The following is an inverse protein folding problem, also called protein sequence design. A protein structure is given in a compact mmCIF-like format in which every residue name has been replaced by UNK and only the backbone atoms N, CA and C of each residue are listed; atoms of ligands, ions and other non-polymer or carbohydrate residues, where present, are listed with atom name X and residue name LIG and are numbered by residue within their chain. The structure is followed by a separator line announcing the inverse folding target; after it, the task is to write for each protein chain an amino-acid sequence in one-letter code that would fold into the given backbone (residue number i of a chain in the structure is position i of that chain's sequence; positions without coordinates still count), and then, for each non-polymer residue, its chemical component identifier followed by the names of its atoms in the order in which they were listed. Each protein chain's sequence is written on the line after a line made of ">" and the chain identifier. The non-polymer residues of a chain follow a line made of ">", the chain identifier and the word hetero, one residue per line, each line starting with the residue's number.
data_IF_376596232531
#
_entry.id   IF_376596232531
#
_cell.length_a   1.000
_cell.length_b   1.000
_cell.length_c   1.000
_cell.angle_alpha   90.00
_cell.angle_beta   90.00
_cell.angle_gamma   90.00
#
_symmetry.space_group_name_H-M   'P 1'
#
loop_
_entity.id
_entity.type
_entity.pdbx_description
1 polymer ?
#
# COMPACT_ATOMS: atom_id res chain seq x y z
N UNK A 1 8.04 -32.82 20.23
CA UNK A 1 6.70 -32.08 18.99
C UNK A 1 6.86 -30.82 19.08
N UNK A 2 6.66 -30.11 18.34
CA UNK A 2 6.45 -28.43 18.03
C UNK A 2 5.01 -28.23 19.18
N UNK A 3 5.05 -27.03 19.58
CA UNK A 3 3.63 -26.66 20.27
C UNK A 3 3.70 -25.20 20.39
N UNK A 4 2.47 -24.55 20.80
CA UNK A 4 2.25 -23.19 20.32
C UNK A 4 3.19 -22.26 22.08
N UNK A 5 3.62 -21.34 22.19
CA UNK A 5 3.74 -20.89 23.76
C UNK A 5 3.18 -19.95 23.26
N UNK A 6 2.85 -18.93 24.72
CA UNK A 6 2.16 -17.50 24.72
C UNK A 6 1.22 -17.11 23.91
N UNK A 7 0.45 -18.03 23.37
CA UNK A 7 -0.69 -17.63 22.08
C UNK A 7 -1.40 -18.95 22.12
N UNK A 8 -2.72 -17.76 22.46
CA UNK A 8 -4.13 -18.67 22.19
C UNK A 8 -4.82 -18.31 20.89
N UNK A 9 -5.26 -19.38 20.53
CA UNK A 9 -5.69 -19.23 18.90
C UNK A 9 -7.31 -19.23 19.16
N UNK A 10 -7.62 -18.33 18.75
CA UNK A 10 -9.13 -17.79 18.32
C UNK A 10 -10.24 -18.94 17.58
N UNK A 11 -11.18 -19.27 18.19
CA UNK A 11 -12.26 -19.84 17.54
C UNK A 11 -11.88 -19.91 15.93
N UNK A 12 -12.28 -18.42 15.91
CA UNK A 12 -12.23 -18.38 13.96
C UNK A 12 -11.34 -19.25 13.54
N UNK A 13 -9.83 -18.79 13.90
CA UNK A 13 -8.47 -19.33 13.48
C UNK A 13 -9.04 -21.12 13.89
N UNK A 14 -9.07 -21.28 14.85
CA UNK A 14 -8.73 -23.27 14.76
C UNK A 14 -10.02 -23.18 13.62
N UNK A 15 -11.34 -22.97 13.38
CA UNK A 15 -12.28 -23.34 12.44
C UNK A 15 -11.38 -23.05 10.80
N UNK A 16 -10.72 -22.10 10.92
CA UNK A 16 -9.92 -21.70 9.27
C UNK A 16 -9.21 -23.08 9.37
N UNK A 17 -8.26 -23.01 10.47
CA UNK A 17 -6.81 -24.44 10.64
C UNK A 17 -7.94 -25.73 9.87
N UNK A 18 -8.68 -25.71 10.79
CA UNK A 18 -9.35 -27.00 10.39
C UNK A 18 -9.77 -27.19 9.13
N UNK A 19 -10.22 -26.41 8.49
CA UNK A 19 -10.98 -26.13 6.77
C UNK A 19 -9.33 -25.92 6.23
N UNK A 20 -8.33 -25.44 6.73
CA UNK A 20 -7.05 -25.16 6.01
C UNK A 20 -5.76 -26.24 5.70
N UNK A 21 -6.55 -27.56 6.67
CA UNK A 21 -4.97 -28.34 7.23
C UNK A 21 -5.11 -29.55 5.96
N UNK A 22 -5.51 -29.79 4.92
CA UNK A 22 -5.33 -30.65 4.18
C UNK A 22 -5.35 -30.63 3.05
N UNK A 23 -5.60 -28.90 2.56
CA UNK A 23 -6.22 -28.33 1.02
C UNK A 23 -5.63 -26.88 1.14
N UNK A 24 -4.90 -26.67 -0.42
CA UNK A 24 -4.17 -25.48 -0.59
C UNK A 24 -5.51 -24.33 -0.64
N UNK A 25 -5.16 -23.26 0.64
CA UNK A 25 -6.18 -22.75 1.10
C UNK A 25 -6.03 -20.93 0.67
N UNK A 26 -7.09 -20.25 0.36
CA UNK A 26 -6.97 -18.96 0.25
C UNK A 26 -7.73 -18.55 1.72
N UNK A 27 -7.33 -17.93 2.55
CA UNK A 27 -7.88 -17.23 3.81
C UNK A 27 -7.60 -15.69 3.53
N UNK A 28 -9.06 -15.17 3.72
CA UNK A 28 -9.47 -13.90 3.48
C UNK A 28 -9.83 -13.15 4.97
N UNK A 29 -9.37 -12.18 5.17
CA UNK A 29 -9.59 -12.17 6.75
C UNK A 29 -8.97 -10.42 7.04
N UNK A 30 -10.06 -9.61 7.69
CA UNK A 30 -9.71 -8.47 8.22
C UNK A 30 -8.41 -7.88 8.53
N UNK A 31 -8.04 -6.84 8.52
CA UNK A 31 -6.20 -6.44 8.88
C UNK A 31 -6.42 -6.27 10.32
N UNK A 32 -5.29 -6.71 11.08
CA UNK A 32 -5.30 -6.89 12.88
C UNK A 32 -5.90 -7.85 13.40
N UNK A 33 -6.98 -9.04 12.94
CA UNK A 33 -7.26 -9.93 13.46
C UNK A 33 -6.49 -11.36 13.81
N UNK A 34 -5.15 -10.87 13.42
CA UNK A 34 -4.00 -12.14 13.53
C UNK A 34 -4.65 -13.39 12.69
N UNK A 35 -3.97 -12.78 11.46
CA UNK A 35 -3.78 -14.03 9.94
C UNK A 35 -2.76 -14.46 10.74
N UNK A 36 -1.29 -13.92 11.39
CA UNK A 36 -0.37 -14.84 11.20
C UNK A 36 -0.62 -16.11 11.94
N UNK A 37 -1.48 -16.14 13.14
CA UNK A 37 -2.02 -17.40 13.95
C UNK A 37 -2.49 -18.43 13.15
N UNK A 38 -2.64 -18.14 12.36
CA UNK A 38 -3.41 -19.54 11.56
C UNK A 38 -1.89 -20.00 10.56
N UNK A 39 -1.16 -19.16 10.61
CA UNK A 39 0.31 -19.81 9.89
C UNK A 39 1.07 -20.78 10.85
N UNK A 40 0.70 -20.23 12.43
CA UNK A 40 1.59 -21.38 13.51
C UNK A 40 0.99 -22.26 13.47
N UNK A 41 -0.74 -22.49 13.55
CA UNK A 41 -0.92 -23.40 13.85
C UNK A 41 -1.11 -24.12 12.61
N UNK A 42 -0.63 -24.26 11.29
CA UNK A 42 -0.70 -24.88 10.29
C UNK A 42 0.57 -25.20 10.40
N UNK A 43 2.01 -24.67 10.34
CA UNK A 43 3.10 -24.64 10.93
C UNK A 43 3.39 -26.01 11.69
N UNK A 44 2.70 -25.89 13.15
CA UNK A 44 3.24 -26.91 14.21
C UNK A 44 2.81 -28.11 13.67
N UNK A 45 1.75 -28.23 13.34
CA UNK A 45 0.66 -29.29 12.58
C UNK A 45 1.67 -30.08 11.59
N UNK A 46 2.06 -29.36 11.17
CA UNK A 46 2.88 -29.76 9.55
C UNK A 46 4.34 -30.47 9.82
N UNK A 47 4.77 -29.59 11.27
CA UNK A 47 6.17 -29.95 11.58
C UNK A 47 5.94 -31.39 12.95
N UNK A 48 4.54 -31.65 13.43
CA UNK A 48 4.98 -32.43 14.00
C UNK A 48 3.94 -34.04 13.35
N UNK A 49 3.58 -33.56 12.28
CA UNK A 49 3.08 -34.61 11.05
C UNK A 49 4.46 -35.21 10.33
N UNK A 50 5.00 -34.07 10.04
CA UNK A 50 6.38 -34.53 9.70
C UNK A 50 7.37 -33.96 10.31
N UNK A 51 8.06 -34.63 11.17
CA UNK A 51 9.24 -33.70 11.93
C UNK A 51 10.16 -33.63 11.17
N UNK A 52 10.70 -33.80 10.04
CA UNK A 52 11.97 -33.91 9.32
C UNK A 52 11.71 -32.77 8.40
N UNK A 53 10.62 -32.04 8.05
CA UNK A 53 10.18 -31.15 7.17
C UNK A 53 10.26 -29.73 7.57
N UNK A 54 10.40 -28.62 6.79
CA UNK A 54 10.65 -27.28 6.69
C UNK A 54 9.48 -26.58 6.73
N UNK A 55 9.27 -25.53 7.12
CA UNK A 55 8.32 -24.30 6.97
C UNK A 55 9.15 -22.73 6.00
N UNK A 56 8.10 -22.57 4.81
CA UNK A 56 8.30 -21.83 4.13
C UNK A 56 7.43 -19.94 4.74
N UNK A 57 7.97 -19.04 5.12
CA UNK A 57 6.79 -18.23 5.11
C UNK A 57 7.47 -16.74 4.12
N UNK A 58 6.66 -16.57 2.79
CA UNK A 58 6.95 -15.52 1.75
C UNK A 58 5.76 -14.27 2.56
N UNK A 59 6.78 -13.24 2.32
CA UNK A 59 6.24 -11.70 2.56
C UNK A 59 6.88 -10.94 2.10
N UNK A 60 5.80 -9.78 1.59
CA UNK A 60 6.53 -8.82 0.23
C UNK A 60 7.29 -8.03 0.88
N UNK A 61 7.93 -7.61 2.09
CA UNK A 61 8.58 -6.40 2.63
C UNK A 61 9.54 -6.98 3.76
N UNK A 62 10.79 -6.61 3.79
CA UNK A 62 11.89 -7.33 4.82
C UNK A 62 11.20 -7.47 6.59
N UNK A 63 10.77 -5.64 7.20
CA UNK A 63 9.86 -5.22 8.25
C UNK A 63 8.73 -6.37 8.13
N UNK A 64 8.13 -6.88 7.32
CA UNK A 64 6.67 -7.66 7.73
C UNK A 64 7.30 -8.90 7.76
N UNK A 65 8.32 -9.56 7.01
CA UNK A 65 9.77 -10.82 7.47
C UNK A 65 10.18 -10.82 8.97
N UNK A 66 10.30 -9.77 9.06
CA UNK A 66 10.90 -9.70 10.50
C UNK A 66 9.97 -9.72 11.69
N UNK A 67 8.69 -8.78 11.13
CA UNK A 67 7.80 -9.07 12.49
C UNK A 67 7.48 -10.61 12.51
N UNK A 68 7.06 -11.19 11.05
CA UNK A 68 6.64 -12.75 10.85
C UNK A 68 7.54 -13.73 11.91
N UNK A 69 9.24 -13.08 12.18
CA UNK A 69 10.17 -13.85 12.53
C UNK A 69 10.31 -13.92 13.86
N UNK A 70 9.82 -12.66 14.80
CA UNK A 70 9.74 -12.29 15.79
C UNK A 70 8.36 -12.99 16.53
N UNK A 71 7.27 -13.14 15.60
CA UNK A 71 6.13 -13.82 16.07
C UNK A 71 6.11 -15.28 16.35
N UNK A 72 6.91 -15.69 15.55
CA UNK A 72 6.98 -16.85 15.40
C UNK A 72 8.30 -17.67 16.89
N UNK A 73 9.41 -17.11 16.87
CA UNK A 73 9.89 -16.95 17.61
C UNK A 73 9.58 -16.93 19.30
N UNK A 74 8.47 -16.05 19.44
CA UNK A 74 7.82 -15.38 20.45
C UNK A 74 6.75 -16.70 20.93
N UNK A 75 5.81 -17.29 20.08
CA UNK A 75 4.61 -18.01 19.90
C UNK A 75 4.79 -19.44 20.20
N UNK A 76 5.93 -20.46 19.69
CA UNK A 76 6.47 -21.10 19.39
C UNK A 76 7.20 -22.01 20.63
N UNK A 77 7.30 -23.19 20.63
CA UNK A 77 8.42 -23.55 21.20
C UNK A 77 9.96 -24.58 20.63
N UNK A 78 9.81 -23.91 19.16
CA UNK A 78 10.74 -24.28 17.75
C UNK A 78 11.68 -23.44 18.47
N UNK A 79 13.42 -24.33 18.54
CA UNK A 79 14.20 -23.78 18.99
C UNK A 79 14.50 -22.25 18.19
N UNK A 80 14.97 -21.09 18.73
CA UNK A 80 15.14 -19.78 18.10
C UNK A 80 16.58 -19.90 17.04
N UNK A 81 17.35 -21.06 17.12
CA UNK A 81 18.21 -20.97 16.47
C UNK A 81 17.90 -21.59 14.91
N UNK A 82 16.40 -22.83 14.73
CA UNK A 82 15.87 -23.22 13.77
C UNK A 82 15.32 -22.21 13.03
N UNK A 83 14.45 -20.92 13.28
CA UNK A 83 13.69 -19.90 12.84
C UNK A 83 15.37 -19.22 12.26
N UNK A 84 14.81 -18.52 11.25
CA UNK A 84 15.73 -17.75 10.28
C UNK A 84 14.94 -16.41 9.92
N UNK A 85 14.91 -15.33 9.62
CA UNK A 85 14.91 -14.15 8.70
C UNK A 85 15.91 -14.38 7.79
N UNK A 86 15.93 -15.29 6.64
CA UNK A 86 16.35 -15.12 5.58
C UNK A 86 16.03 -13.88 4.23
N UNK A 87 17.10 -13.16 4.32
CA UNK A 87 17.49 -12.01 3.41
C UNK A 87 18.35 -12.22 2.46
N UNK A 88 18.25 -11.17 1.36
CA UNK A 88 19.45 -11.17 0.08
C UNK A 88 20.72 -10.14 0.69
N UNK A 89 21.26 -9.86 2.37
CA UNK A 89 21.77 -9.64 2.97
C UNK A 89 22.73 -10.84 3.49
N UNK A 90 22.83 -11.63 3.40
CA UNK A 90 23.56 -13.17 4.17
C UNK A 90 24.30 -13.63 2.35
N UNK A 91 25.65 -14.07 3.29
CA UNK A 91 26.83 -14.22 1.88
C UNK A 91 26.14 -15.06 1.14
N UNK A 92 26.39 -15.63 -0.24
CA UNK A 92 25.64 -16.49 -1.31
C UNK A 92 25.92 -17.61 -1.08
N UNK A 93 27.50 -17.55 -0.62
CA UNK A 93 28.40 -19.19 -0.06
C UNK A 93 27.32 -19.48 0.98
N UNK A 94 26.93 -18.89 2.49
CA UNK A 94 26.50 -19.57 3.55
C UNK A 94 25.22 -19.95 3.36
N UNK A 95 24.41 -19.37 2.49
CA UNK A 95 22.95 -19.69 2.07
C UNK A 95 22.13 -20.69 2.13
N UNK A 96 23.49 -21.46 1.26
CA UNK A 96 22.64 -22.83 1.01
C UNK A 96 22.58 -23.70 2.36
N UNK A 97 23.95 -24.05 3.29
CA UNK A 97 24.21 -24.25 4.59
C UNK A 97 22.81 -23.96 5.32
N UNK A 98 22.73 -22.35 5.60
CA UNK A 98 21.52 -21.83 6.24
C UNK A 98 20.50 -22.64 6.00
N UNK A 99 19.87 -22.47 4.56
CA UNK A 99 18.82 -22.78 4.13
C UNK A 99 18.35 -24.26 4.15
N UNK A 100 19.62 -25.52 3.92
CA UNK A 100 19.39 -26.63 4.55
C UNK A 100 19.38 -27.10 6.18
N UNK A 101 20.12 -25.91 6.93
CA UNK A 101 19.78 -26.61 8.26
C UNK A 101 18.58 -25.91 9.37
N UNK A 102 18.03 -24.72 8.66
CA UNK A 102 16.72 -23.90 9.71
C UNK A 102 15.46 -24.78 9.01
N UNK A 103 15.04 -24.63 10.25
CA UNK A 103 13.46 -25.63 9.86
C UNK A 103 12.17 -24.54 9.90
N UNK A 104 12.05 -23.63 10.23
CA UNK A 104 11.68 -22.16 9.61
C UNK A 104 12.28 -20.68 8.81
N UNK A 105 11.90 -20.69 7.60
CA UNK A 105 12.51 -19.86 7.12
C UNK A 105 11.61 -18.86 6.37
N UNK A 106 11.58 -17.50 7.40
CA UNK A 106 10.99 -16.44 6.71
C UNK A 106 11.77 -15.77 5.61
N UNK A 107 10.95 -15.35 4.64
CA UNK A 107 11.66 -14.63 3.51
C UNK A 107 10.97 -14.06 2.70
N UNK A 108 11.53 -12.58 2.07
CA UNK A 108 11.06 -12.28 0.87
C UNK A 108 10.61 -13.16 -0.21
N UNK A 109 9.64 -13.15 -1.22
CA UNK A 109 9.49 -14.29 -2.39
C UNK A 109 10.08 -14.00 -3.22
N UNK A 110 11.11 -12.77 -3.41
CA UNK A 110 11.96 -12.43 -4.43
C UNK A 110 13.47 -12.84 -4.29
N UNK A 111 13.60 -13.47 -3.17
CA UNK A 111 15.08 -13.57 -2.43
C UNK A 111 15.14 -14.93 -2.69
N UNK A 112 13.88 -15.87 -2.01
CA UNK A 112 13.64 -17.49 -2.72
C UNK A 112 14.31 -17.78 -4.55
N UNK A 113 12.89 -17.03 -4.61
CA UNK A 113 13.41 -16.70 -6.23
C UNK A 113 14.31 -16.42 -7.07
N UNK A 114 15.08 -15.60 -6.40
CA UNK A 114 16.46 -16.25 -6.89
C UNK A 114 17.54 -16.85 -6.70
N UNK A 115 17.39 -17.74 -5.79
CA UNK A 115 17.92 -18.65 -4.98
C UNK A 115 17.31 -20.09 -5.60
N UNK A 116 16.50 -20.25 -6.17
CA UNK A 116 15.73 -21.29 -6.86
C UNK A 116 16.15 -20.52 -7.98
N UNK A 117 16.39 -20.01 -8.97
CA UNK A 117 16.92 -19.65 -10.34
C UNK A 117 18.44 -19.81 -10.67
N UNK A 118 18.94 -20.36 -9.33
CA UNK A 118 20.58 -20.33 -8.97
C UNK A 118 20.77 -21.97 -8.85
N UNK A 119 19.92 -22.57 -8.46
CA UNK A 119 19.99 -23.67 -8.23
C UNK A 119 20.60 -24.13 -6.83
N UNK A 120 20.07 -23.18 -5.81
CA UNK A 120 21.25 -22.58 -4.30
C UNK A 120 20.44 -23.90 -3.56
N UNK A 121 19.06 -23.83 -3.93
CA UNK A 121 18.21 -23.95 -2.98
C UNK A 121 16.91 -24.94 -3.49
N UNK A 122 16.58 -26.18 -2.58
CA UNK A 122 15.15 -26.87 -2.81
C UNK A 122 14.38 -26.39 -2.22
N UNK A 123 13.16 -26.96 -2.13
CA UNK A 123 11.88 -27.04 -1.33
C UNK A 123 11.18 -28.41 -1.67
N UNK A 124 11.97 -29.18 -2.21
CA UNK A 124 11.83 -31.09 -1.52
C UNK A 124 11.65 -30.93 -0.37
N UNK A 125 11.92 -30.90 0.90
CA UNK A 125 11.89 -30.88 2.29
C UNK A 125 10.79 -30.14 3.08
N UNK A 126 9.97 -28.91 2.13
CA UNK A 126 9.05 -28.01 2.71
C UNK A 126 7.62 -28.65 3.05
N UNK A 127 7.21 -28.65 4.14
CA UNK A 127 5.96 -29.21 4.33
C UNK A 127 4.90 -28.34 3.87
N UNK A 128 4.98 -27.03 4.23
CA UNK A 128 4.02 -25.98 4.04
C UNK A 128 4.79 -24.69 3.65
N UNK A 129 4.21 -23.95 2.40
CA UNK A 129 4.05 -22.84 1.93
C UNK A 129 3.56 -21.77 2.64
N UNK A 130 3.81 -20.61 3.05
CA UNK A 130 2.49 -19.64 3.42
C UNK A 130 2.78 -18.14 2.73
N UNK A 131 1.74 -17.86 2.03
CA UNK A 131 2.02 -16.73 1.03
C UNK A 131 1.22 -15.87 1.93
N UNK A 132 2.21 -14.46 2.68
CA UNK A 132 1.44 -13.46 3.27
C UNK A 132 1.19 -12.43 1.47
N UNK A 133 0.24 -11.39 2.45
CA UNK A 133 -0.42 -10.63 1.30
C UNK A 133 -0.98 -11.44 -0.29
N UNK A 134 -1.17 -12.26 -0.45
CA UNK A 134 -1.68 -13.39 -1.57
C UNK A 134 -2.81 -12.29 -2.33
N UNK A 135 -2.53 -11.43 -2.33
CA UNK A 135 -3.73 -10.14 -3.46
C UNK A 135 -1.84 -9.70 -4.73
N UNK A 136 -0.71 -9.69 -4.15
CA UNK A 136 0.10 -9.83 -5.05
C UNK A 136 0.33 -10.66 -5.62
N UNK A 137 -0.01 -12.09 -5.66
CA UNK A 137 -0.27 -12.98 -6.71
C UNK A 137 -0.44 -13.16 -7.79
N UNK A 138 -0.74 -12.14 -8.49
CA UNK A 138 -1.36 -11.93 -9.94
C UNK A 138 -0.60 -11.46 -10.92
N UNK A 139 0.12 -12.01 -12.10
CA UNK A 139 0.60 -11.51 -13.60
C UNK A 139 1.79 -12.85 -13.00
N UNK A 140 2.69 -13.12 -13.52
CA UNK A 140 4.29 -13.44 -13.52
C UNK A 140 5.12 -12.77 -12.72
N UNK A 141 4.67 -12.81 -11.02
CA UNK A 141 5.80 -12.48 -9.83
C UNK A 141 6.65 -13.67 -9.20
N UNK A 142 6.84 -13.19 -8.47
CA UNK A 142 7.80 -14.04 -7.72
C UNK A 142 7.27 -15.50 -7.14
N UNK A 143 6.25 -15.26 -6.31
CA UNK A 143 4.75 -16.26 -5.52
C UNK A 143 4.65 -17.27 -7.01
N UNK A 144 4.10 -16.76 -8.13
CA UNK A 144 3.53 -17.66 -8.76
C UNK A 144 4.45 -18.96 -9.62
N UNK A 145 5.99 -18.50 -9.67
CA UNK A 145 6.79 -18.95 -9.96
C UNK A 145 7.55 -19.78 -8.19
N UNK A 146 7.43 -19.44 -7.13
CA UNK A 146 7.36 -20.12 -6.03
C UNK A 146 6.43 -21.53 -5.80
N UNK A 147 5.38 -21.28 -5.66
CA UNK A 147 4.00 -21.90 -5.91
C UNK A 147 4.34 -22.95 -6.72
N UNK A 148 4.37 -22.97 -7.78
CA UNK A 148 4.85 -23.66 -9.24
C UNK A 148 5.54 -24.65 -8.49
N UNK A 149 6.62 -24.53 -8.36
CA UNK A 149 8.51 -25.40 -8.07
C UNK A 149 7.96 -25.74 -6.81
N UNK A 150 7.47 -25.00 -5.87
CA UNK A 150 6.79 -26.01 -4.75
C UNK A 150 6.30 -27.10 -4.77
N UNK A 151 4.89 -26.89 -5.35
CA UNK A 151 3.70 -27.90 -5.68
C UNK A 151 4.85 -29.18 -6.53
N UNK A 152 5.64 -28.73 -7.43
CA UNK A 152 6.04 -29.83 -8.56
C UNK A 152 7.14 -30.87 -7.81
N UNK A 153 7.74 -30.05 -6.00
CA UNK A 153 8.90 -30.16 -5.83
C UNK A 153 8.84 -31.20 -4.11
N UNK A 154 8.26 -30.03 -3.76
CA UNK A 154 7.90 -30.95 -2.24
C UNK A 154 7.23 -32.27 -2.33
N UNK A 155 7.82 -33.01 -1.43
CA UNK A 155 7.11 -34.22 -0.70
C UNK A 155 6.11 -34.59 -0.39
N UNK A 156 5.77 -32.88 0.28
CA UNK A 156 4.35 -32.85 1.45
C UNK A 156 4.11 -31.65 1.49
N UNK A 157 2.89 -30.99 -0.18
CA UNK A 157 2.90 -29.92 -0.33
C UNK A 157 2.31 -29.24 0.20
N UNK A 158 1.17 -28.46 0.91
CA UNK A 158 0.54 -27.69 1.72
C UNK A 158 0.70 -25.89 1.35
N UNK A 159 0.11 -25.37 0.94
CA UNK A 159 -0.24 -23.99 0.72
C UNK A 159 -1.02 -23.32 0.97
N UNK A 160 -0.51 -22.41 2.21
CA UNK A 160 -1.31 -21.37 3.15
C UNK A 160 -1.61 -19.91 2.29
N UNK A 161 -1.97 -19.56 1.48
CA UNK A 161 -2.56 -18.04 1.06
C UNK A 161 -2.91 -17.28 2.04
N UNK A 162 -2.59 -15.98 2.75
CA UNK A 162 -3.28 -15.18 3.46
C UNK A 162 -3.56 -13.24 3.10
N UNK A 163 -4.50 -13.41 2.81
CA UNK A 163 -4.58 -11.51 2.43
C UNK A 163 -5.91 -10.99 2.89
N UNK A 164 -6.28 -9.43 3.06
CA UNK A 164 -6.67 -8.71 3.76
C UNK A 164 -7.86 -8.65 2.62
N UNK A 165 -7.48 -8.38 1.32
CA UNK A 165 -8.66 -8.27 0.06
C UNK A 165 -7.80 -8.98 -1.05
N UNK A 166 -8.60 -9.70 -1.61
CA UNK A 166 -8.15 -10.76 -3.06
C UNK A 166 -7.78 -9.54 -3.99
N UNK A 167 -8.97 -8.74 -3.81
CA UNK A 167 -9.03 -8.17 -5.29
C UNK A 167 -10.57 -7.55 -5.41
N UNK A 168 -11.12 -6.24 -6.62
CA UNK A 168 -12.40 -6.22 -6.32
C UNK A 168 -12.59 -6.62 -7.49
N UNK A 169 -12.70 -7.66 -8.20
CA UNK A 169 -13.18 -8.41 -9.17
C UNK A 169 -13.01 -10.24 -9.03
N UNK A 170 -14.15 -11.11 -9.48
CA UNK A 170 -14.06 -12.12 -9.49
C UNK A 170 -12.39 -12.70 -10.14
N UNK A 171 -12.30 -11.70 -11.83
CA UNK A 171 -11.34 -12.50 -12.15
C UNK A 171 -10.16 -12.53 -11.84
N UNK A 172 -9.72 -11.40 -10.43
CA UNK A 172 -8.37 -11.29 -9.67
C UNK A 172 -8.79 -12.52 -8.94
N UNK A 173 -9.63 -12.90 -8.34
CA UNK A 173 -9.88 -13.98 -7.16
C UNK A 173 -9.36 -14.81 -8.08
N UNK A 174 -10.20 -15.93 -9.33
CA UNK A 174 -9.91 -16.87 -9.41
C UNK A 174 -8.23 -16.92 -10.03
N UNK A 175 -7.64 -15.71 -10.88
CA UNK A 175 -5.88 -15.44 -10.97
C UNK A 175 -5.43 -16.17 -9.97
N UNK A 176 -5.87 -15.56 -8.72
CA UNK A 176 -4.72 -16.04 -7.43
C UNK A 176 -4.75 -17.05 -7.02
N UNK A 177 -5.97 -17.72 -7.23
CA UNK A 177 -6.56 -19.39 -6.93
C UNK A 177 -5.49 -20.19 -7.98
N UNK A 178 -5.63 -19.77 -9.26
CA UNK A 178 -5.23 -20.66 -10.27
C UNK A 178 -3.36 -20.20 -10.13
N UNK A 179 -2.95 -19.21 -9.77
CA UNK A 179 -1.46 -19.14 -9.67
C UNK A 179 -1.44 -19.91 -8.12
N UNK A 180 -1.66 -19.57 -7.45
CA UNK A 180 -1.09 -20.54 -5.76
C UNK A 180 -1.93 -22.18 -5.85
N UNK A 181 -2.15 -22.85 -7.25
CA UNK A 181 -3.13 -23.80 -6.77
C UNK A 181 -4.24 -23.98 -5.63
N UNK A 182 -4.66 -23.04 -5.62
CA UNK A 182 -5.78 -22.86 -4.24
C UNK A 182 -7.36 -23.71 -4.98
N UNK A 183 -7.74 -24.39 -3.79
CA UNK A 183 -8.56 -25.59 -3.64
C UNK A 183 -10.05 -25.44 -2.76
N UNK A 184 -9.31 -24.83 -1.74
CA UNK A 184 -10.16 -24.05 -0.38
C UNK A 184 -9.95 -22.51 -0.35
N UNK A 185 -11.35 -21.29 -0.41
CA UNK A 185 -11.41 -20.32 -0.26
C UNK A 185 -12.19 -20.20 1.02
N UNK A 186 -11.57 -19.66 2.50
CA UNK A 186 -11.92 -19.24 3.36
C UNK A 186 -12.08 -17.52 3.83
N UNK A 187 -13.24 -17.53 3.64
CA UNK A 187 -13.73 -16.09 3.88
C UNK A 187 -14.27 -15.56 5.45
N UNK A 188 -13.59 -14.46 6.04
CA UNK A 188 -14.30 -13.88 6.97
C UNK A 188 -14.56 -12.36 7.01
N UNK A 189 -15.59 -11.94 7.37
CA UNK A 189 -15.74 -10.11 7.26
C UNK A 189 -15.89 -9.91 8.90
N UNK A 190 -16.17 -7.98 8.69
CA UNK A 190 -15.81 -7.66 10.45
C UNK A 190 -17.24 -7.72 10.61
N UNK A 191 -18.00 -8.34 10.17
CA UNK A 191 -19.49 -8.35 10.70
C UNK A 191 -19.60 -10.63 11.08
N UNK A 192 -18.56 -10.89 10.85
CA UNK A 192 -18.79 -12.35 10.73
C UNK A 192 -18.98 -12.51 12.17
N UNK A 193 -19.34 -13.43 12.86
CA UNK A 193 -20.04 -13.48 14.17
C UNK A 193 -18.81 -13.86 15.16
N UNK A 194 -18.32 -14.93 14.73
CA UNK A 194 -16.92 -15.39 14.70
C UNK A 194 -15.52 -14.11 14.97
N UNK A 195 -15.76 -13.73 13.96
CA UNK A 195 -14.87 -12.05 14.29
C UNK A 195 -14.67 -10.99 14.84
N UNK A 196 -16.28 -10.71 15.13
CA UNK A 196 -16.51 -9.21 15.29
C UNK A 196 -16.46 -9.24 16.65
N UNK A 197 -16.25 -10.28 17.80
CA UNK A 197 -15.84 -9.98 19.13
C UNK A 197 -14.31 -9.42 19.33
N UNK A 198 -13.76 -9.40 18.14
CA UNK A 198 -11.72 -9.68 18.24
C UNK A 198 -11.94 -8.28 17.18
N UNK A 199 -12.83 -7.87 17.34
CA UNK A 199 -11.81 -6.27 16.28
C UNK A 199 -12.87 -5.35 17.52
N UNK A 200 -11.86 -4.14 17.01
CA UNK A 200 -11.94 -2.84 17.87
C UNK A 200 -13.05 -2.13 16.87
N UNK A 201 -13.85 -1.37 17.63
CA UNK A 201 -14.62 -0.69 17.40
C UNK A 201 -14.03 0.85 16.75
N UNK A 202 -14.21 0.93 15.20
CA UNK A 202 -13.93 1.88 14.83
C UNK A 202 -15.55 3.27 14.51
N UNK A 203 -15.74 3.86 15.45
CA UNK A 203 -16.22 5.20 14.84
C UNK A 203 -15.77 5.92 14.00
N UNK A 204 -16.40 6.43 13.14
CA UNK A 204 -15.79 7.22 12.11
C UNK A 204 -16.77 8.66 11.81
N UNK A 205 -16.11 9.44 12.44
CA UNK A 205 -17.03 10.79 12.46
C UNK A 205 -16.87 11.94 11.12
N UNK A 206 -17.36 12.05 10.39
CA UNK A 206 -17.45 13.36 9.14
C UNK A 206 -17.66 14.41 9.65
N UNK A 207 -16.70 15.34 9.74
CA UNK A 207 -16.61 16.70 10.36
C UNK A 207 -16.58 17.44 8.92
N UNK A 208 -17.53 18.36 8.40
CA UNK A 208 -17.78 19.21 6.95
C UNK A 208 -16.70 20.55 7.84
N UNK A 209 -15.59 21.13 7.07
CA UNK A 209 -15.47 22.29 7.38
C UNK A 209 -15.27 23.32 6.31
N UNK A 210 -16.45 23.85 6.73
CA UNK A 210 -16.59 25.41 5.67
C UNK A 210 -15.21 26.03 4.69
N UNK A 211 -14.83 26.14 3.67
CA UNK A 211 -13.65 27.43 3.68
C UNK A 211 -14.10 28.77 3.83
N UNK A 212 -13.56 30.14 4.42
CA UNK A 212 -13.94 31.52 4.38
C UNK A 212 -13.95 31.89 3.31
N UNK A 213 -15.32 32.74 3.11
CA UNK A 213 -16.08 32.92 2.07
C UNK A 213 -14.72 33.96 1.26
N UNK A 214 -13.72 34.15 1.52
CA UNK A 214 -12.19 35.17 0.79
C UNK A 214 -11.47 34.24 0.27
N UNK A 215 -11.53 32.72 1.09
CA UNK A 215 -10.55 31.69 0.53
C UNK A 215 -11.51 31.22 -0.50
N UNK A 216 -13.12 30.86 -0.06
CA UNK A 216 -13.78 30.43 -1.35
C UNK A 216 -13.50 31.50 -2.38
N UNK A 217 -13.97 32.51 -2.23
CA UNK A 217 -13.95 33.41 -3.52
C UNK A 217 -12.56 33.13 -4.18
N UNK A 218 -11.25 32.88 -3.86
CA UNK A 218 -10.22 32.90 -4.55
C UNK A 218 -9.98 31.42 -5.08
N UNK A 219 -10.30 30.40 -4.49
CA UNK A 219 -10.57 29.03 -5.03
C UNK A 219 -11.48 29.07 -5.99
N UNK A 220 -12.69 29.74 -6.10
CA UNK A 220 -13.32 29.52 -7.42
C UNK A 220 -13.07 30.35 -8.68
N UNK A 221 -12.50 31.34 -8.45
CA UNK A 221 -11.86 31.98 -9.29
C UNK A 221 -10.66 31.61 -10.06
N UNK A 222 -9.48 30.85 -9.04
CA UNK A 222 -8.39 30.26 -9.55
C UNK A 222 -9.13 28.78 -9.85
N UNK A 223 -10.20 27.79 -9.59
CA UNK A 223 -10.92 26.77 -10.30
C UNK A 223 -11.19 27.47 -11.30
N UNK A 224 -12.17 28.36 -11.94
CA UNK A 224 -12.56 28.81 -13.22
C UNK A 224 -11.29 29.00 -13.96
N UNK A 225 -10.05 29.90 -13.72
CA UNK A 225 -9.10 30.11 -14.91
C UNK A 225 -8.38 28.37 -15.16
N UNK A 226 -8.44 27.74 -14.01
CA UNK A 226 -8.59 26.03 -14.66
C UNK A 226 -9.12 25.72 -15.30
N UNK A 227 -10.43 25.26 -15.57
CA UNK A 227 -11.20 25.12 -16.11
C UNK A 227 -11.16 25.41 -17.91
N UNK A 228 -10.91 26.84 -18.04
CA UNK A 228 -10.41 27.83 -18.75
C UNK A 228 -9.36 27.49 -19.39
N UNK A 229 -8.35 26.95 -18.83
CA UNK A 229 -7.54 26.81 -19.26
C UNK A 229 -7.37 25.21 -19.62
N UNK A 230 -7.76 24.36 -19.23
CA UNK A 230 -8.28 22.75 -19.64
C UNK A 230 -8.75 23.05 -20.68
N UNK A 231 -9.77 23.95 -21.43
CA UNK A 231 -10.36 23.25 -23.03
C UNK A 231 -9.14 23.94 -23.66
N UNK A 232 -8.27 24.60 -23.41
CA UNK A 232 -6.71 24.48 -24.42
C UNK A 232 -6.43 23.18 -25.03
N UNK A 233 -6.53 22.37 -23.75
CA UNK A 233 -5.44 20.95 -24.41
C UNK A 233 -6.71 19.99 -25.92
N UNK A 234 -7.83 20.59 -25.95
CA UNK A 234 -8.27 20.04 -27.27
C UNK A 234 -7.72 20.65 -28.57
N UNK A 235 -7.16 21.81 -28.32
CA UNK A 235 -5.88 22.10 -29.40
C UNK A 235 -4.73 21.15 -29.70
N UNK A 236 -4.85 20.52 -28.44
CA UNK A 236 -3.32 19.57 -28.62
C UNK A 236 -3.63 18.01 -29.00
N UNK A 237 -4.94 18.01 -29.30
CA UNK A 237 -5.57 16.94 -29.59
C UNK A 237 -6.15 15.87 -28.40
N UNK A 238 -6.44 16.13 -27.13
CA UNK A 238 -7.00 15.94 -26.27
C UNK A 238 -8.43 16.27 -26.15
N UNK A 239 -9.58 15.23 -26.05
CA UNK A 239 -10.68 15.30 -26.40
C UNK A 239 -11.68 15.06 -25.36
N UNK A 240 -11.17 14.76 -24.11
CA UNK A 240 -11.62 14.35 -22.58
C UNK A 240 -12.64 15.42 -22.18
N UNK A 241 -14.22 15.27 -22.03
CA UNK A 241 -14.82 16.15 -21.27
C UNK A 241 -13.74 17.02 -20.10
N UNK A 242 -14.01 17.80 -19.86
CA UNK A 242 -13.19 18.73 -18.25
C UNK A 242 -14.05 18.76 -17.36
N UNK A 243 -14.73 18.04 -17.18
CA UNK A 243 -15.58 17.17 -16.11
C UNK A 243 -14.65 15.99 -15.66
N UNK A 244 -14.41 15.22 -16.46
CA UNK A 244 -13.49 13.90 -15.95
C UNK A 244 -12.17 13.75 -16.35
N UNK A 245 -11.39 15.09 -16.75
CA UNK A 245 -9.81 15.18 -16.64
C UNK A 245 -9.39 15.30 -15.32
N UNK A 246 -8.56 13.92 -15.05
CA UNK A 246 -7.70 13.96 -13.88
C UNK A 246 -6.24 14.36 -13.94
N UNK A 247 -5.78 14.73 -12.70
CA UNK A 247 -4.68 14.98 -13.14
C UNK A 247 -3.49 13.97 -13.34
N UNK A 248 -4.21 12.49 -13.90
CA UNK A 248 -3.22 11.59 -13.80
C UNK A 248 -2.97 11.88 -15.36
N UNK A 249 -4.48 12.01 -16.18
CA UNK A 249 -4.12 12.24 -17.36
C UNK A 249 -3.36 13.42 -17.91
N UNK A 250 -3.26 14.35 -16.69
CA UNK A 250 -2.37 15.84 -17.34
C UNK A 250 -0.54 15.15 -17.19
N UNK A 251 -0.28 14.31 -16.42
CA UNK A 251 0.70 13.72 -16.05
C UNK A 251 1.30 12.44 -16.97
N UNK A 252 0.29 12.24 -17.83
CA UNK A 252 0.76 10.93 -18.76
C UNK A 252 0.30 11.83 -20.19
N UNK A 253 -0.26 12.72 -20.24
CA UNK A 253 -0.23 13.69 -21.38
C UNK A 253 1.08 14.62 -21.31
N UNK A 254 1.75 14.39 -20.21
CA UNK A 254 3.23 15.11 -20.10
C UNK A 254 4.13 14.66 -20.56
N UNK A 255 4.05 13.21 -19.97
CA UNK A 255 5.03 12.95 -20.13
C UNK A 255 5.43 12.11 -22.16
N UNK A 256 4.26 12.03 -22.87
CA UNK A 256 3.88 11.87 -24.07
C UNK A 256 4.42 13.02 -25.03
N UNK A 257 4.00 14.31 -24.37
CA UNK A 257 4.87 15.29 -25.12
C UNK A 257 6.07 15.88 -24.96
N UNK A 258 6.67 15.41 -23.93
CA UNK A 258 8.00 15.35 -23.44
C UNK A 258 8.83 13.97 -24.60
N UNK A 259 8.58 13.01 -24.91
CA UNK A 259 9.21 11.67 -25.96
C UNK A 259 8.96 12.95 -27.23
N UNK A 260 8.45 13.74 -27.34
CA UNK A 260 8.09 14.43 -28.71
C UNK A 260 8.82 15.62 -29.11
N UNK A 261 9.56 16.38 -28.17
CA UNK A 261 10.46 17.59 -27.88
C UNK A 261 11.37 16.91 -28.47
N UNK A 262 12.20 15.83 -29.04
CA UNK A 262 13.33 15.46 -29.66
C UNK A 262 13.12 15.38 -30.90
N UNK A 263 11.69 15.40 -31.20
CA UNK A 263 11.08 15.55 -33.20
C UNK A 263 11.12 17.12 -33.04
N UNK A 264 11.29 18.25 -32.36
CA UNK A 264 11.44 19.75 -32.47
C UNK A 264 10.06 19.88 -33.39
N UNK A 265 8.51 19.10 -32.63
CA UNK A 265 7.54 19.96 -32.64
C UNK A 265 6.98 21.00 -32.11
N UNK A 266 7.12 22.45 -32.45
CA UNK A 266 6.23 23.59 -31.70
C UNK A 266 4.77 23.07 -30.88
N UNK A 267 3.81 22.54 -31.58
CA UNK A 267 2.79 22.20 -30.83
C UNK A 267 3.19 21.47 -29.48
N UNK A 268 4.42 20.29 -29.16
CA UNK A 268 4.60 19.73 -28.09
C UNK A 268 5.22 21.08 -27.32
N UNK A 269 6.11 21.97 -27.34
CA UNK A 269 6.23 23.29 -26.44
C UNK A 269 5.34 23.81 -25.98
N UNK A 270 4.46 23.81 -26.89
CA UNK A 270 2.81 24.83 -26.44
C UNK A 270 1.84 23.73 -25.40
N UNK A 271 2.10 22.65 -25.74
CA UNK A 271 1.35 21.53 -24.82
C UNK A 271 2.48 21.05 -23.45
N UNK A 272 3.50 21.08 -23.49
CA UNK A 272 4.08 21.39 -22.16
C UNK A 272 3.66 22.00 -21.25
N UNK A 273 4.07 23.47 -22.00
CA UNK A 273 3.66 24.78 -20.88
C UNK A 273 2.10 24.91 -20.95
N UNK A 274 1.57 24.62 -21.27
CA UNK A 274 -0.37 24.13 -21.51
C UNK A 274 -0.64 23.05 -19.69
N UNK A 275 0.42 21.96 -19.98
CA UNK A 275 0.13 21.15 -18.67
C UNK A 275 1.32 21.16 -17.73
N UNK A 276 1.79 21.98 -17.81
CA UNK A 276 2.80 22.99 -17.21
C UNK A 276 2.15 23.63 -15.95
N UNK A 277 1.76 24.61 -16.80
CA UNK A 277 1.15 25.64 -16.05
C UNK A 277 -0.51 25.24 -15.29
N UNK A 278 -1.24 24.16 -15.94
CA UNK A 278 -1.95 23.38 -15.19
C UNK A 278 -1.95 22.58 -13.96
N UNK A 279 -0.94 21.82 -14.29
CA UNK A 279 -0.55 20.97 -12.86
C UNK A 279 0.21 22.05 -11.74
N UNK A 280 0.31 23.04 -12.28
CA UNK A 280 0.67 24.07 -11.05
C UNK A 280 -0.61 24.09 -10.41
N UNK A 281 -1.60 25.26 -11.43
CA UNK A 281 -2.89 25.61 -11.17
C UNK A 281 -3.28 24.83 -10.04
N UNK A 282 -3.79 23.39 -10.06
CA UNK A 282 -4.45 22.72 -9.36
C UNK A 282 -3.80 22.07 -8.34
N UNK A 283 -2.62 22.21 -8.04
CA UNK A 283 -1.60 21.81 -7.34
C UNK A 283 -1.95 23.42 -6.12
N UNK A 284 -1.67 24.26 -6.52
CA UNK A 284 -2.11 25.94 -5.64
C UNK A 284 -3.72 25.94 -5.05
N UNK A 285 -4.33 25.11 -6.04
CA UNK A 285 -6.14 24.92 -5.75
C UNK A 285 -5.97 23.83 -4.12
N UNK A 286 -5.46 22.51 -4.81
CA UNK A 286 -5.35 21.75 -3.61
C UNK A 286 -4.70 22.19 -2.13
N UNK A 287 -3.34 22.98 -2.74
CA UNK A 287 -2.83 23.52 -1.07
C UNK A 287 -3.95 24.62 -0.23
N UNK A 288 -4.87 25.40 -1.21
CA UNK A 288 -5.59 26.26 -0.60
C UNK A 288 -6.87 25.40 0.18
N UNK A 289 -7.23 24.77 -0.57
CA UNK A 289 -8.63 23.76 -0.14
C UNK A 289 -8.17 23.17 1.39
N UNK A 290 -7.14 22.26 1.19
CA UNK A 290 -6.85 20.98 1.58
C UNK A 290 -5.61 21.09 2.59
N UNK A 291 -4.82 22.25 3.01
CA UNK A 291 -3.28 22.13 3.85
C UNK A 291 -3.58 23.76 4.44
N UNK A 292 -2.26 24.08 5.00
CA UNK A 292 -2.21 25.29 5.67
C UNK A 292 -1.84 26.68 4.48
N UNK A 293 -2.09 27.88 5.11
CA UNK A 293 -2.33 29.11 4.31
C UNK A 293 -0.29 29.38 3.61
N UNK A 294 0.64 28.49 4.84
CA UNK A 294 1.94 29.15 4.86
C UNK A 294 2.32 27.98 3.35
N UNK A 295 2.19 27.10 3.18
CA UNK A 295 2.83 26.13 2.26
C UNK A 295 1.81 26.80 0.58
N UNK A 296 0.51 27.35 0.89
CA UNK A 296 -0.11 28.16 -0.66
C UNK A 296 1.15 29.54 -0.99
N UNK A 297 1.50 29.87 -0.04
CA UNK A 297 2.06 31.47 -0.18
C UNK A 297 3.72 31.05 -0.40
N UNK A 298 4.14 29.97 0.27
CA UNK A 298 5.63 29.15 -0.31
C UNK A 298 5.66 28.61 -1.74
N UNK A 299 4.71 28.54 -2.04
CA UNK A 299 4.13 27.63 -3.45
C UNK A 299 4.31 28.56 -4.36
N UNK A 300 3.09 29.84 -4.14
CA UNK A 300 3.43 31.60 -4.87
C UNK A 300 4.76 32.06 -5.01
N UNK A 301 5.53 31.98 -3.81
CA UNK A 301 7.26 32.47 -3.88
C UNK A 301 7.61 31.95 -4.85
N UNK A 302 7.69 30.41 -4.33
CA UNK A 302 8.73 29.55 -5.39
C UNK A 302 8.14 29.71 -6.43
N UNK A 303 7.09 29.56 -7.49
CA UNK A 303 6.81 30.08 -8.74
C UNK A 303 7.07 31.36 -9.30
N UNK A 304 7.44 32.29 -8.07
CA UNK A 304 7.68 33.97 -8.72
C UNK A 304 9.19 33.52 -8.83
N UNK A 305 9.74 32.85 -7.87
CA UNK A 305 11.34 32.08 -8.50
C UNK A 305 11.96 31.51 -9.70
N UNK A 306 10.84 31.22 -10.44
CA UNK A 306 11.02 29.48 -11.21
C UNK A 306 11.59 30.45 -12.26
N UNK A 307 12.70 30.13 -13.23
CA UNK A 307 12.63 31.00 -14.75
C UNK A 307 11.76 30.24 -15.53
N UNK A 308 10.94 28.74 -15.43
CA UNK A 308 10.18 28.46 -16.66
C UNK A 308 9.25 29.70 -17.11
N UNK A 309 8.75 29.52 -18.57
CA UNK A 309 7.32 30.27 -19.25
C UNK A 309 6.10 29.96 -17.95
N UNK A 310 6.00 28.67 -17.87
CA UNK A 310 4.53 28.46 -17.48
C UNK A 310 4.49 28.80 -16.29
N UNK A 311 5.79 28.79 -15.30
CA UNK A 311 5.26 29.72 -13.59
C UNK A 311 5.04 31.50 -13.53
N UNK A 312 6.40 32.22 -14.97
CA UNK A 312 5.75 33.52 -15.13
C UNK A 312 4.93 34.39 -15.14
N UNK A 313 4.17 33.41 -16.38
CA UNK A 313 2.91 33.11 -17.03
C UNK A 313 1.81 33.61 -15.83
N UNK A 314 1.83 32.44 -14.91
CA UNK A 314 0.96 32.24 -13.82
C UNK A 314 1.20 32.74 -13.16
N UNK A 315 2.04 33.38 -12.44
CA UNK A 315 2.30 34.53 -11.01
C UNK A 315 1.23 36.18 -11.54
N UNK A 316 1.34 36.22 -12.82
CA UNK A 316 0.97 37.63 -13.37
C UNK A 316 -0.61 37.46 -13.55
N UNK A 317 -1.29 36.37 -14.16
CA UNK A 317 -2.86 35.90 -13.38
C UNK A 317 -3.75 36.80 -12.46
N UNK A 318 -4.12 37.73 -13.02
CA UNK A 318 -5.32 38.24 -11.80
C UNK A 318 -5.63 37.52 -10.28
N UNK A 319 -6.21 36.16 -10.98
CA UNK A 319 -6.66 35.13 -10.26
C UNK A 319 -5.50 34.84 -8.96
N UNK A 320 -4.71 34.48 -9.77
CA UNK A 320 -2.83 34.26 -8.80
C UNK A 320 -3.09 35.20 -8.02
N UNK A 321 -2.78 36.46 -8.40
CA UNK A 321 -2.34 37.83 -7.97
C UNK A 321 -3.40 37.89 -6.26
N UNK A 322 -4.84 37.72 -7.20
CA UNK A 322 -6.20 38.01 -6.00
C UNK A 322 -6.20 36.88 -4.96
N UNK A 323 -5.68 35.45 -5.04
CA UNK A 323 -5.21 34.56 -4.31
C UNK A 323 -4.06 34.69 -3.41
N UNK A 324 -3.19 35.41 -4.03
CA UNK A 324 -2.48 35.57 -2.56
C UNK A 324 -2.33 36.66 -2.01
N UNK A 325 -3.33 37.71 -2.52
CA UNK A 325 -3.15 38.72 -1.26
C UNK A 325 -4.12 38.63 -0.40
N UNK A 326 -5.52 37.96 -0.88
CA UNK A 326 -6.30 36.91 0.31
C UNK A 326 -5.27 36.53 1.45
N UNK A 327 -4.70 35.41 0.68
CA UNK A 327 -3.46 34.57 1.81
C UNK A 327 -2.71 35.17 2.55
N UNK A 328 -2.03 36.51 2.09
CA UNK A 328 -1.24 37.58 2.68
C UNK A 328 -1.96 38.19 3.89
N UNK A 329 -3.33 38.71 3.17
CA UNK A 329 -4.58 39.46 4.01
C UNK A 329 -4.87 38.52 5.40
N UNK A 330 -4.88 37.31 5.04
CA UNK A 330 -5.12 36.25 6.43
C UNK A 330 -3.68 35.75 7.18
N UNK A 331 -2.34 35.77 6.45
CA UNK A 331 -0.95 35.56 7.68
C UNK A 331 -1.23 36.92 8.02
N UNK A 332 -1.10 37.81 8.07
CA UNK A 332 -1.03 38.93 8.51
C UNK A 332 -2.32 39.14 9.65
N UNK A 333 -3.23 38.48 9.66
CA UNK A 333 -3.82 38.55 11.06
C UNK A 333 -3.56 37.51 11.69
N UNK A 334 -2.51 36.67 11.44
CA UNK A 334 -2.70 35.22 11.82
C UNK A 334 -3.32 34.48 12.06
N UNK A 335 -4.39 34.39 11.02
CA UNK A 335 -5.46 33.24 11.02
C UNK A 335 -4.68 32.50 10.45
N UNK A 336 -5.28 30.80 10.80
CA UNK A 336 -5.45 29.86 10.30
C UNK A 336 -6.39 29.25 9.26
N UNK A 337 -6.17 28.38 8.60
CA UNK A 337 -6.58 27.44 7.42
C UNK A 337 -7.80 26.66 8.56
N UNK A 338 -9.28 27.10 8.24
CA UNK A 338 -10.10 26.21 8.93
C UNK A 338 -9.92 24.88 8.93
N UNK A 339 -9.65 24.00 8.47
CA UNK A 339 -8.75 23.04 8.58
C UNK A 339 -8.14 22.88 10.04
N UNK A 340 -7.08 23.60 9.71
CA UNK A 340 -6.01 23.65 10.87
C UNK A 340 -6.44 24.19 12.38
N UNK A 341 -7.62 25.19 12.32
CA UNK A 341 -8.60 25.38 13.44
C UNK A 341 -9.35 24.56 14.04
N UNK A 342 -10.03 23.75 12.72
CA UNK A 342 -11.05 22.58 13.61
C UNK A 342 -9.81 21.37 14.09
N UNK A 343 -8.56 20.97 13.47
CA UNK A 343 -7.85 20.08 14.00
C UNK A 343 -7.32 20.54 15.17
N UNK A 344 -6.83 21.77 15.75
CA UNK A 344 -6.27 21.99 16.82
C UNK A 344 -7.75 21.73 18.22
N UNK A 345 -9.09 22.18 17.96
CA UNK A 345 -10.08 21.93 18.50
C UNK A 345 -10.27 20.27 18.57
N UNK A 346 -10.18 20.13 17.89
CA UNK A 346 -10.31 18.22 17.70
C UNK A 346 -9.29 17.72 19.08
N UNK A 347 -7.75 18.10 18.64
CA UNK A 347 -6.40 17.31 19.41
C UNK A 347 -7.03 18.21 20.56
N UNK A 348 -7.23 19.45 21.08
CA UNK A 348 -7.42 19.73 22.30
C UNK A 348 -8.76 18.88 23.28
N UNK A 349 -9.53 19.13 22.51
CA UNK A 349 -10.77 18.43 23.10
C UNK A 349 -10.48 16.90 23.50
N UNK A 350 -9.98 16.27 22.58
CA UNK A 350 -9.32 14.64 22.68
C UNK A 350 -8.56 14.80 24.11
N UNK A 351 -7.00 15.64 24.08
CA UNK A 351 -6.25 15.35 25.44
C UNK A 351 -7.19 15.93 26.35
N UNK A 352 -8.29 16.99 26.39
CA UNK A 352 -9.00 17.34 27.54
C UNK A 352 -10.00 16.55 28.29
N UNK A 353 -10.31 15.34 27.19
CA UNK A 353 -11.01 14.33 27.80
C UNK A 353 -10.17 13.10 27.98
N UNK A 354 -9.54 12.83 27.23
CA UNK A 354 -8.04 11.67 27.93
C UNK A 354 -7.18 12.16 27.42
N UNK A 355 -6.05 12.33 28.51
CA UNK A 355 -5.18 13.02 28.30
C UNK A 355 -3.32 12.48 27.98
N UNK A 356 -3.81 10.94 28.18
CA UNK A 356 -2.96 9.63 27.80
C UNK A 356 -3.04 9.69 26.65
N UNK A 357 -4.11 9.98 25.43
CA UNK A 357 -4.41 9.68 24.18
C UNK A 357 -3.25 9.73 22.94
N UNK A 358 -2.91 8.54 22.21
CA UNK A 358 -1.65 9.04 21.60
C UNK A 358 -2.28 9.28 20.13
N UNK A 359 -1.78 10.29 19.78
CA UNK A 359 -2.47 10.73 18.12
C UNK A 359 -1.44 10.59 16.88
#
# INVERSE_FOLDING_TARGET
>A
MASLKNFSPRQYQLSIFNSCKEKNSLVILPTGIGKTGIALLLAIHRLNIFPESKILLCSPTKPLCKQHTETFINSTDINENEIILYTGMLKANARKSIFSEKKVIIATPQTIQSDLSSNRISLEDFSLLVIDEAHRSRMKYANTLLAKTYISSSKYPLILALTASPGSTKEKINEICDNLFIENVEIRTENDADVKPYLQKKTIEYITVELRDDLDAARKNLRSLYKESLSGLSKIGFNKPVSIISKRDLISLQKQFHKEISKKNPSAFFAISLLARLLKLIYLIELIETQSLRPAIKFINKLKSESTKAAKSLVKLREVIYAEDIINGLLSRNMLHPKMEKLNEIVSMQYSTSPNSKM
#
